data_IF_033807756881
#
_entry.id   IF_033807756881
#
_cell.length_a   1.000
_cell.length_b   1.000
_cell.length_c   1.000
_cell.angle_alpha   90.00
_cell.angle_beta   90.00
_cell.angle_gamma   90.00
#
_symmetry.space_group_name_H-M   'P 1'
#
loop_
_entity.id
_entity.type
_entity.pdbx_description
1 polymer ?
#
# COMPACT_ATOMS: atom_id res chain seq x y z
N UNK A 1 -19.00 28.19 2.33
CA UNK A 1 -19.68 28.30 3.89
C UNK A 1 -19.01 27.29 4.74
N UNK A 2 -17.79 27.64 5.38
CA UNK A 2 -17.44 26.27 6.40
C UNK A 2 -17.30 27.05 7.67
N UNK A 3 -17.06 25.63 8.68
CA UNK A 3 -16.85 26.49 10.20
C UNK A 3 -17.13 27.87 11.11
N UNK A 4 -18.37 28.01 11.12
CA UNK A 4 -19.20 28.58 11.83
C UNK A 4 -19.62 28.18 13.81
N UNK A 5 -19.49 26.88 14.05
CA UNK A 5 -19.38 26.60 15.19
C UNK A 5 -17.88 25.99 15.67
N UNK A 6 -16.98 25.51 15.21
CA UNK A 6 -15.84 25.18 15.94
C UNK A 6 -15.22 25.93 16.45
N UNK A 7 -15.20 27.54 16.23
CA UNK A 7 -14.90 28.80 17.09
C UNK A 7 -15.48 29.18 17.70
N UNK A 8 -16.54 28.61 18.59
CA UNK A 8 -17.65 29.44 19.83
C UNK A 8 -16.94 29.80 20.69
N UNK A 9 -16.26 31.03 21.14
CA UNK A 9 -16.05 32.03 22.30
C UNK A 9 -15.57 31.23 23.37
N UNK A 10 -14.16 30.99 23.39
CA UNK A 10 -13.41 31.48 25.02
C UNK A 10 -12.38 32.34 24.44
N UNK A 11 -12.51 33.80 24.75
CA UNK A 11 -11.34 34.57 24.32
C UNK A 11 -10.77 34.18 25.79
N UNK A 12 -9.65 33.27 26.03
CA UNK A 12 -8.22 33.52 27.22
C UNK A 12 -7.73 32.30 27.28
N UNK A 13 -6.56 32.24 26.48
CA UNK A 13 -5.51 31.78 26.90
C UNK A 13 -4.39 31.90 25.97
N UNK A 14 -4.07 33.39 25.91
CA UNK A 14 -2.57 33.68 25.72
C UNK A 14 -1.76 33.22 27.03
N UNK A 15 -1.50 31.34 26.75
CA UNK A 15 -0.64 31.36 27.34
C UNK A 15 0.80 31.27 26.22
N UNK A 16 1.87 31.52 26.32
CA UNK A 16 3.27 31.20 25.62
C UNK A 16 3.18 29.49 25.63
N UNK A 17 2.57 29.30 24.75
CA UNK A 17 2.93 27.66 24.70
C UNK A 17 4.54 27.47 24.18
N UNK A 18 5.13 26.93 25.15
CA UNK A 18 6.45 26.82 24.80
C UNK A 18 6.87 25.47 24.51
N UNK A 19 6.41 25.50 22.73
CA UNK A 19 6.62 23.90 22.12
C UNK A 19 7.79 23.80 21.89
N UNK A 20 8.80 22.22 21.95
CA UNK A 20 10.24 21.96 22.29
C UNK A 20 10.69 21.93 21.33
N UNK A 21 10.25 21.63 20.15
CA UNK A 21 10.89 21.48 18.57
C UNK A 21 10.04 21.42 17.96
N UNK A 22 9.97 21.59 15.93
CA UNK A 22 9.73 21.61 15.22
C UNK A 22 10.07 20.23 14.58
N UNK A 23 8.42 18.91 14.23
CA UNK A 23 9.64 17.28 14.07
C UNK A 23 9.38 17.27 12.47
N UNK A 24 8.23 18.50 11.84
CA UNK A 24 8.16 17.92 10.48
C UNK A 24 8.73 18.57 9.65
N UNK A 25 9.48 17.81 8.95
CA UNK A 25 10.01 18.31 7.47
C UNK A 25 9.27 18.70 6.58
N UNK A 26 8.73 19.50 5.49
CA UNK A 26 8.26 20.05 4.48
C UNK A 26 9.29 20.20 3.38
N UNK A 27 9.63 19.25 2.67
CA UNK A 27 10.37 19.81 1.16
C UNK A 27 10.35 18.60 0.28
N UNK A 28 10.64 19.19 -1.09
CA UNK A 28 11.07 19.12 -2.00
C UNK A 28 12.43 18.41 -1.79
N UNK A 29 13.15 16.98 -1.94
CA UNK A 29 14.58 16.95 -2.29
C UNK A 29 15.23 16.81 -4.13
N UNK A 30 16.65 17.21 -3.65
CA UNK A 30 17.06 17.03 -5.14
C UNK A 30 17.67 15.67 -4.96
N UNK A 31 17.58 14.80 -6.22
CA UNK A 31 18.32 12.87 -5.95
C UNK A 31 19.84 13.48 -6.20
N UNK A 32 20.44 12.52 -5.98
CA UNK A 32 21.64 12.73 -6.24
C UNK A 32 22.10 12.44 -8.07
N UNK A 33 21.21 12.02 -8.60
CA UNK A 33 21.28 12.50 -10.15
C UNK A 33 20.48 13.75 -10.66
N UNK A 34 20.46 14.54 -9.71
CA UNK A 34 19.95 16.24 -10.15
C UNK A 34 18.70 16.85 -10.32
N UNK A 35 17.56 15.40 -10.31
CA UNK A 35 16.36 15.48 -10.39
C UNK A 35 15.79 15.93 -9.26
N UNK A 36 15.10 17.19 -9.22
CA UNK A 36 13.96 17.47 -8.21
C UNK A 36 12.85 16.53 -8.03
N UNK A 37 12.74 15.67 -7.16
CA UNK A 37 11.51 14.73 -6.26
C UNK A 37 10.41 15.81 -5.74
N UNK A 38 9.30 15.65 -5.78
CA UNK A 38 8.14 16.41 -5.23
C UNK A 38 7.06 15.19 -5.53
N UNK A 39 5.81 15.20 -4.37
CA UNK A 39 4.62 14.59 -4.79
C UNK A 39 4.32 14.47 -6.11
N UNK A 40 4.00 15.46 -7.00
CA UNK A 40 3.64 15.81 -8.49
C UNK A 40 5.20 14.79 -9.26
N UNK A 41 5.99 15.22 -9.36
CA UNK A 41 7.23 14.06 -10.39
C UNK A 41 7.04 12.88 -9.78
N UNK A 42 6.83 12.55 -8.40
CA UNK A 42 6.65 10.90 -8.35
C UNK A 42 5.22 10.41 -8.29
N UNK A 43 4.42 11.19 -8.25
CA UNK A 43 3.06 10.60 -9.11
C UNK A 43 3.01 10.04 -10.27
N UNK A 44 4.26 11.32 -11.16
CA UNK A 44 4.04 10.71 -12.67
C UNK A 44 4.94 9.76 -12.90
N UNK A 45 5.20 9.23 -11.96
CA UNK A 45 6.23 7.70 -12.37
C UNK A 45 4.97 6.81 -12.17
N UNK A 46 4.82 5.85 -13.57
CA UNK A 46 3.45 4.78 -13.25
C UNK A 46 3.63 3.91 -12.25
N UNK A 47 4.80 3.51 -12.29
CA UNK A 47 5.29 2.23 -11.00
C UNK A 47 5.14 3.07 -9.72
N UNK A 48 5.25 3.82 -9.79
CA UNK A 48 5.32 4.41 -7.92
C UNK A 48 3.52 4.96 -7.89
N UNK A 49 2.56 5.48 -8.88
CA UNK A 49 1.58 5.74 -9.04
C UNK A 49 1.02 3.99 -8.62
N UNK A 50 1.17 3.56 -9.43
CA UNK A 50 0.52 2.28 -9.16
C UNK A 50 0.51 1.60 -7.73
N UNK A 51 1.68 1.82 -7.33
CA UNK A 51 1.51 0.94 -6.20
C UNK A 51 0.96 1.69 -4.71
N UNK A 52 0.59 2.87 -4.93
CA UNK A 52 0.04 3.93 -4.29
C UNK A 52 -1.47 3.88 -4.41
N UNK A 53 -1.70 4.25 -5.31
CA UNK A 53 -3.18 3.40 -5.76
C UNK A 53 -3.33 1.98 -5.54
N UNK A 54 -2.75 1.20 -5.97
CA UNK A 54 -2.71 -0.32 -5.48
C UNK A 54 -3.60 -0.48 -3.99
N UNK A 55 -2.35 0.47 -3.40
CA UNK A 55 -2.79 0.65 -1.69
C UNK A 55 -3.54 0.86 -1.10
N UNK A 56 -4.48 2.07 -1.61
CA UNK A 56 -5.22 3.24 -1.47
C UNK A 56 -6.72 2.41 -1.94
N UNK A 57 -6.68 1.87 -3.32
CA UNK A 57 -8.11 0.92 -3.22
C UNK A 57 -8.17 -0.54 -3.06
N UNK A 58 -6.92 -0.73 -2.35
CA UNK A 58 -7.31 -2.07 -1.69
C UNK A 58 -7.65 -2.02 0.20
N UNK A 59 -7.62 -0.58 0.31
CA UNK A 59 -7.83 -0.41 1.71
C UNK A 59 -9.43 0.19 1.99
N UNK A 60 -9.32 1.32 0.83
CA UNK A 60 -11.08 1.80 0.53
C UNK A 60 -11.94 0.76 0.45
N UNK A 61 -11.69 -0.50 -0.55
CA UNK A 61 -12.82 -1.55 -0.88
C UNK A 61 -13.36 -2.44 0.35
N UNK A 62 -12.12 -2.28 1.71
CA UNK A 62 -12.85 -3.09 2.91
C UNK A 62 -13.63 -2.36 3.46
N UNK A 63 -14.52 -2.83 3.95
CA UNK A 63 -15.95 -2.40 5.18
C UNK A 63 -15.14 -2.18 6.11
N UNK A 64 -14.93 -1.18 6.48
CA UNK A 64 -14.32 -0.90 7.76
C UNK A 64 -16.48 -1.04 8.99
N UNK A 65 -16.08 -2.08 10.03
CA UNK A 65 -17.08 -2.09 10.49
C UNK A 65 -16.57 -1.86 12.43
N UNK A 66 -17.79 -1.33 12.90
CA UNK A 66 -17.48 -1.32 14.47
C UNK A 66 -18.14 -2.91 15.55
N UNK A 67 -17.58 -3.49 16.10
CA UNK A 67 -17.61 -4.30 16.76
C UNK A 67 -18.40 -4.15 18.35
N UNK A 68 -19.11 -5.03 18.85
CA UNK A 68 -19.07 -4.92 20.45
C UNK A 68 -18.79 -6.63 20.65
N UNK A 69 -18.07 -6.61 22.00
CA UNK A 69 -17.54 -8.09 22.25
C UNK A 69 -18.83 -7.94 23.14
N UNK A 70 -19.09 -8.94 22.44
CA UNK A 70 -20.33 -10.16 23.68
C UNK A 70 -19.66 -10.77 24.74
N UNK A 71 -20.27 -11.43 26.20
CA UNK A 71 -20.16 -11.94 26.97
C UNK A 71 -19.81 -13.39 26.65
N UNK A 72 -20.39 -13.84 25.89
CA UNK A 72 -19.70 -15.45 25.08
C UNK A 72 -18.63 -15.39 24.60
N UNK A 73 -17.90 -13.97 24.01
CA UNK A 73 -16.54 -14.14 23.64
C UNK A 73 -16.87 -13.98 22.11
N UNK A 74 -18.44 -13.60 21.72
CA UNK A 74 -18.35 -13.22 20.39
C UNK A 74 -18.67 -12.42 19.84
N UNK A 75 -19.13 -11.68 18.61
CA UNK A 75 -19.12 -10.32 17.86
C UNK A 75 -20.35 -10.17 17.41
N UNK A 76 -20.47 -8.52 17.55
CA UNK A 76 -21.87 -7.98 17.07
C UNK A 76 -21.42 -6.56 16.28
N UNK A 77 -21.83 -6.36 15.44
CA UNK A 77 -22.13 -4.86 14.72
C UNK A 77 -22.68 -3.76 15.62
N UNK A 78 -22.02 -2.92 15.95
CA UNK A 78 -22.57 -1.87 17.05
C UNK A 78 -23.26 -0.75 16.11
N UNK A 79 -24.16 -1.04 15.37
CA UNK A 79 -24.73 -0.21 14.25
C UNK A 79 -25.32 1.02 15.29
N UNK A 80 -25.82 0.84 16.28
CA UNK A 80 -26.34 2.18 16.83
C UNK A 80 -24.99 3.35 17.68
N UNK A 81 -24.11 2.74 17.57
CA UNK A 81 -23.04 3.47 18.18
C UNK A 81 -23.27 4.98 16.98
N UNK A 82 -22.68 6.03 17.30
CA UNK A 82 -22.37 7.03 16.99
C UNK A 82 -21.11 7.24 15.58
N UNK A 83 -19.92 6.49 16.09
CA UNK A 83 -19.19 6.02 15.25
C UNK A 83 -19.36 5.16 14.10
N UNK A 84 -20.18 4.49 14.45
CA UNK A 84 -20.56 3.14 13.12
C UNK A 84 -20.88 3.95 11.62
N UNK A 85 -21.93 4.62 11.88
CA UNK A 85 -21.60 5.66 10.66
C UNK A 85 -20.49 6.39 10.23
N UNK A 86 -20.03 7.00 10.46
CA UNK A 86 -19.03 8.48 10.55
C UNK A 86 -17.51 6.64 9.64
N UNK A 87 -17.35 5.78 10.27
CA UNK A 87 -16.34 5.07 9.66
C UNK A 87 -17.03 4.26 8.87
N UNK A 88 -18.04 3.55 8.56
CA UNK A 88 -18.68 2.84 7.48
C UNK A 88 -19.31 3.73 5.96
N UNK A 89 -19.66 4.59 6.27
CA UNK A 89 -20.87 5.05 4.96
C UNK A 89 -20.92 6.76 5.09
N UNK A 90 -20.24 7.75 5.75
CA UNK A 90 -19.98 9.36 5.61
C UNK A 90 -19.09 9.52 6.60
N UNK A 91 -17.83 9.52 6.57
CA UNK A 91 -16.90 10.45 7.18
C UNK A 91 -17.29 11.57 7.15
N UNK A 92 -17.79 12.38 6.21
CA UNK A 92 -17.94 13.86 6.60
C UNK A 92 -18.81 14.15 5.31
N UNK A 93 -19.31 15.18 5.42
CA UNK A 93 -20.98 15.69 4.35
C UNK A 93 -20.10 15.70 2.92
N UNK A 94 -19.08 15.64 2.81
CA UNK A 94 -18.70 15.69 1.05
C UNK A 94 -18.21 14.16 0.07
N UNK A 95 -17.14 13.56 0.76
CA UNK A 95 -16.60 12.26 1.40
C UNK A 95 -17.46 11.21 1.22
N UNK A 96 -17.84 9.77 0.69
CA UNK A 96 -17.70 8.75 0.78
C UNK A 96 -16.86 7.78 1.62
N UNK A 97 -16.89 7.10 2.46
CA UNK A 97 -16.68 6.19 3.14
C UNK A 97 -15.01 5.66 2.21
N UNK A 98 -15.70 5.07 0.90
CA UNK A 98 -14.67 5.19 -0.25
C UNK A 98 -13.20 6.23 -0.49
N UNK A 99 -13.91 7.10 -0.60
CA UNK A 99 -13.08 7.89 -1.04
C UNK A 99 -12.35 8.88 -0.09
N UNK A 100 -12.52 8.72 1.76
CA UNK A 100 -12.30 9.14 2.40
C UNK A 100 -10.86 8.15 2.82
N UNK A 101 -10.74 6.87 2.84
CA UNK A 101 -9.82 5.81 3.32
C UNK A 101 -9.17 5.64 1.54
N UNK A 102 -9.45 5.70 0.41
CA UNK A 102 -8.69 5.94 -0.69
C UNK A 102 -7.28 7.20 -0.18
N UNK A 103 -8.17 8.23 -0.27
CA UNK A 103 -7.49 9.65 0.37
C UNK A 103 -6.40 9.58 1.62
N UNK A 104 -7.04 8.81 2.59
CA UNK A 104 -6.35 8.49 4.06
C UNK A 104 -4.82 8.02 3.45
N UNK A 105 -5.06 6.52 3.01
CA UNK A 105 -4.04 5.85 2.16
C UNK A 105 -3.70 6.08 1.29
N UNK A 106 -3.55 7.08 0.25
CA UNK A 106 -2.78 7.66 -0.11
C UNK A 106 -1.85 8.46 -0.08
N UNK A 107 -2.72 9.67 0.95
CA UNK A 107 -1.32 10.39 1.97
C UNK A 107 -0.71 9.98 2.63
N UNK A 108 -0.88 8.68 3.15
CA UNK A 108 0.10 8.04 4.15
C UNK A 108 0.89 7.51 3.06
N UNK A 109 0.65 6.80 2.15
CA UNK A 109 1.74 5.99 1.02
C UNK A 109 2.78 7.41 0.23
N UNK A 110 2.30 8.54 0.33
CA UNK A 110 3.21 9.15 -0.32
C UNK A 110 3.79 9.78 0.75
N UNK A 111 3.00 10.41 1.95
CA UNK A 111 3.93 11.50 2.68
C UNK A 111 3.87 10.87 4.19
N UNK A 112 3.57 9.81 4.31
CA UNK A 112 4.17 9.03 5.28
C UNK A 112 2.88 9.26 6.71
N UNK A 113 2.23 10.46 6.45
CA UNK A 113 0.81 11.09 7.21
C UNK A 113 0.02 11.22 6.45
N UNK A 114 -1.12 11.13 7.56
CA UNK A 114 -2.56 11.08 7.43
C UNK A 114 -3.24 12.26 8.22
N UNK A 115 -3.57 13.41 8.25
CA UNK A 115 -4.06 14.16 8.96
C UNK A 115 -5.77 14.64 8.72
N UNK A 116 -6.64 14.18 9.80
CA UNK A 116 -7.82 14.92 9.85
C UNK A 116 -8.36 15.63 10.99
N UNK A 117 -8.95 16.53 10.53
CA UNK A 117 -9.57 17.01 12.39
C UNK A 117 -10.93 16.26 12.66
N UNK A 118 -11.12 16.10 13.70
CA UNK A 118 -12.10 15.56 14.51
C UNK A 118 -13.16 16.62 14.67
N UNK A 119 -14.49 17.09 14.32
CA UNK A 119 -15.15 17.67 15.05
C UNK A 119 -16.60 16.92 15.53
N UNK A 120 -16.73 17.03 17.04
CA UNK A 120 -17.10 16.84 17.97
C UNK A 120 -18.43 16.95 18.43
N UNK A 121 -19.34 16.41 18.82
CA UNK A 121 -20.38 16.80 18.99
C UNK A 121 -21.01 17.22 20.63
N UNK A 122 -21.42 18.14 21.32
CA UNK A 122 -21.37 18.66 22.64
C UNK A 122 -21.72 17.47 23.64
N UNK A 123 -21.68 16.23 23.55
CA UNK A 123 -21.30 14.92 24.09
C UNK A 123 -20.11 14.44 24.02
N UNK A 124 -19.26 15.13 23.47
CA UNK A 124 -17.94 14.54 22.93
C UNK A 124 -17.83 13.42 21.74
N UNK A 125 -18.77 12.90 21.17
CA UNK A 125 -18.57 11.93 20.54
C UNK A 125 -18.42 12.70 18.58
N UNK A 126 -17.16 11.81 18.08
CA UNK A 126 -17.05 12.14 16.61
C UNK A 126 -17.93 12.25 15.65
N UNK A 127 -17.89 13.22 14.77
CA UNK A 127 -19.51 13.76 14.47
C UNK A 127 -19.03 13.62 12.67
N UNK A 128 -17.38 14.43 12.39
CA UNK A 128 -17.19 14.35 11.01
C UNK A 128 -15.77 14.36 11.25
N UNK A 129 -14.80 13.92 9.98
CA UNK A 129 -13.65 13.78 9.93
C UNK A 129 -12.84 14.42 8.72
N UNK A 130 -12.62 15.67 8.85
CA UNK A 130 -12.36 16.27 7.72
C UNK A 130 -10.59 16.38 7.58
N UNK A 131 -10.05 15.80 6.42
CA UNK A 131 -9.06 15.48 5.93
C UNK A 131 -8.22 17.28 6.04
N UNK A 132 -7.15 17.46 6.15
CA UNK A 132 -6.63 18.21 5.59
C UNK A 132 -5.15 17.57 5.18
N UNK A 133 -4.78 18.54 4.06
CA UNK A 133 -3.31 18.38 3.16
C UNK A 133 -2.71 18.31 4.19
N UNK A 134 -1.53 17.04 4.32
CA UNK A 134 -0.35 16.85 5.78
C UNK A 134 0.77 18.40 5.48
N UNK A 135 0.89 19.18 4.20
CA UNK A 135 1.42 19.72 3.91
C UNK A 135 1.20 21.14 4.85
N UNK A 136 -0.12 21.16 4.98
CA UNK A 136 -0.77 22.76 5.56
C UNK A 136 -0.58 22.37 7.38
N UNK A 137 0.07 21.63 7.54
CA UNK A 137 -0.23 20.90 9.36
C UNK A 137 1.97 20.69 9.60
N UNK A 138 1.90 21.58 10.52
CA UNK A 138 3.08 21.11 11.45
C UNK A 138 2.95 20.78 13.08
N UNK A 139 3.50 19.36 13.09
CA UNK A 139 3.58 18.85 14.23
C UNK A 139 4.53 19.54 15.19
N UNK A 140 4.04 19.33 16.34
CA UNK A 140 5.04 20.28 17.41
C UNK A 140 4.84 19.27 18.67
N UNK A 141 6.08 19.34 19.66
CA UNK A 141 5.76 18.73 20.71
C UNK A 141 5.56 19.49 22.35
N UNK A 142 4.28 19.33 22.64
CA UNK A 142 4.25 20.21 23.65
C UNK A 142 5.26 19.59 24.73
N UNK A 143 5.06 20.66 25.99
CA UNK A 143 5.77 19.97 27.30
C UNK A 143 5.00 18.77 28.03
N UNK A 144 4.15 18.43 27.53
CA UNK A 144 3.44 17.23 28.31
C UNK A 144 3.79 15.55 27.67
N UNK A 145 5.04 16.01 26.72
CA UNK A 145 4.82 15.62 25.61
C UNK A 145 4.11 14.54 24.50
N UNK A 146 2.76 15.59 24.46
CA UNK A 146 1.86 15.15 23.54
C UNK A 146 1.84 16.04 22.22
N UNK A 147 1.75 15.11 21.21
CA UNK A 147 1.99 16.15 19.73
C UNK A 147 0.81 17.14 20.04
N UNK A 148 0.98 18.44 19.11
CA UNK A 148 0.43 19.55 19.22
C UNK A 148 -0.01 19.72 17.61
N UNK A 149 -1.04 19.95 16.68
CA UNK A 149 -0.86 20.21 15.36
C UNK A 149 -1.44 21.95 15.31
N UNK A 150 -0.29 22.39 14.62
CA UNK A 150 -0.19 23.78 14.21
C UNK A 150 -1.20 24.12 12.32
N UNK A 151 -1.98 24.44 12.19
CA UNK A 151 -3.19 24.41 10.95
C UNK A 151 -2.39 25.97 10.48
N UNK A 152 -1.37 25.81 9.03
CA UNK A 152 -0.72 26.66 8.60
C UNK A 152 -1.62 28.04 8.17
N UNK A 153 -3.28 27.30 7.24
CA UNK A 153 -3.88 28.56 6.90
C UNK A 153 -4.65 29.49 7.69
N UNK A 154 -5.14 28.26 8.82
CA UNK A 154 -6.33 28.82 10.18
C UNK A 154 -4.83 29.03 11.35
N UNK A 155 -3.71 29.40 11.08
CA UNK A 155 -2.71 29.90 11.98
C UNK A 155 -3.40 29.32 13.39
N UNK A 156 -3.57 28.28 13.78
CA UNK A 156 -4.65 27.95 15.15
C UNK A 156 -3.63 26.77 15.53
N UNK A 157 -2.92 26.15 16.53
CA UNK A 157 -2.77 25.31 16.88
C UNK A 157 -3.49 24.24 17.69
N UNK A 158 -3.84 22.92 17.52
CA UNK A 158 -5.46 22.16 17.58
C UNK A 158 -4.51 21.03 18.73
N UNK A 159 -4.76 20.56 19.87
CA UNK A 159 -4.25 19.74 20.65
C UNK A 159 -4.85 17.87 19.99
N UNK A 160 -4.01 17.23 20.13
CA UNK A 160 -4.19 15.58 19.82
C UNK A 160 -5.36 15.25 19.94
N UNK A 161 -6.46 15.20 21.06
CA UNK A 161 -7.86 14.67 20.73
C UNK A 161 -8.23 15.41 20.01
N UNK A 162 -8.10 16.55 19.00
CA UNK A 162 -8.93 17.17 17.72
C UNK A 162 -8.93 16.36 16.53
N UNK A 163 -7.68 15.81 17.02
CA UNK A 163 -6.90 15.78 15.29
C UNK A 163 -6.54 14.01 15.60
N UNK A 164 -6.99 13.37 13.96
CA UNK A 164 -6.96 11.96 13.59
C UNK A 164 -5.69 12.01 13.07
N UNK A 165 -4.44 11.12 13.41
CA UNK A 165 -3.54 10.99 12.34
C UNK A 165 -2.65 9.67 12.61
N UNK A 166 -3.14 9.50 11.29
CA UNK A 166 -1.97 8.38 10.81
C UNK A 166 -0.91 8.11 10.39
N UNK A 167 -0.14 7.52 11.06
CA UNK A 167 1.43 7.44 10.72
C UNK A 167 2.32 6.05 9.91
N UNK A 168 3.00 6.23 9.39
CA UNK A 168 3.29 5.29 8.59
C UNK A 168 4.91 4.94 9.66
N UNK A 169 6.04 4.39 9.04
CA UNK A 169 7.10 3.95 9.55
C UNK A 169 7.15 5.00 10.67
N UNK A 170 7.93 5.45 12.10
CA UNK A 170 8.70 6.94 12.78
C UNK A 170 9.67 6.98 13.14
N UNK A 171 10.30 7.50 13.45
CA UNK A 171 11.53 7.07 14.17
C UNK A 171 11.45 7.80 15.35
N UNK A 172 11.10 8.81 15.67
CA UNK A 172 10.33 9.80 16.62
C UNK A 172 8.98 9.50 17.39
N UNK A 173 8.19 8.62 16.76
CA UNK A 173 7.20 8.87 17.31
C UNK A 173 5.86 9.57 17.11
N UNK A 174 6.33 10.82 16.51
CA UNK A 174 5.23 11.95 16.22
C UNK A 174 4.67 12.27 15.12
N UNK A 175 5.76 12.22 14.18
CA UNK A 175 5.66 12.12 12.71
C UNK A 175 6.41 10.97 11.72
N UNK A 176 5.53 10.16 10.93
CA UNK A 176 5.85 9.41 10.01
C UNK A 176 6.67 10.30 8.88
N UNK A 177 7.89 9.12 8.62
CA UNK A 177 8.66 9.17 8.02
C UNK A 177 7.97 9.22 6.29
N UNK A 178 7.46 10.07 5.56
CA UNK A 178 7.19 9.96 3.83
C UNK A 178 8.15 8.70 3.11
N UNK A 179 7.81 7.78 2.62
CA UNK A 179 8.34 6.60 1.48
C UNK A 179 9.09 7.50 0.72
N UNK A 180 8.73 8.81 0.06
CA UNK A 180 8.98 9.56 -0.56
C UNK A 180 10.20 10.23 -0.46
N UNK A 181 10.37 10.91 0.40
CA UNK A 181 11.57 11.68 1.31
C UNK A 181 12.88 10.63 1.91
N UNK A 182 12.49 9.21 2.11
CA UNK A 182 13.72 8.05 1.85
C UNK A 182 13.73 7.60 1.09
N UNK A 183 13.55 7.96 0.12
CA UNK A 183 13.60 7.44 -1.48
C UNK A 183 13.87 7.92 -2.52
N UNK A 184 14.23 9.25 -2.10
CA UNK A 184 14.27 10.24 -3.07
C UNK A 184 15.85 10.00 -4.59
N UNK A 185 16.53 9.11 -3.95
CA UNK A 185 17.23 8.81 -4.70
C UNK A 185 17.05 7.93 -5.80
N UNK A 186 15.98 6.84 -5.68
CA UNK A 186 15.76 5.89 -6.12
C UNK A 186 14.70 6.48 -7.59
N UNK A 187 13.53 6.88 -6.87
CA UNK A 187 12.85 7.52 -7.60
C UNK A 187 13.28 8.52 -8.96
N UNK A 188 14.37 9.75 -8.21
CA UNK A 188 14.66 10.46 -9.21
C UNK A 188 15.87 10.00 -9.74
N UNK A 189 16.38 8.62 -9.60
CA UNK A 189 16.98 7.81 -10.61
C UNK A 189 15.90 7.55 -11.92
N UNK A 190 14.90 6.75 -11.96
CA UNK A 190 14.41 6.38 -12.24
C UNK A 190 13.74 7.78 -13.15
N UNK A 191 13.16 8.41 -13.00
CA UNK A 191 12.60 9.66 -13.39
C UNK A 191 13.78 10.10 -14.31
N UNK A 192 15.36 10.27 -14.07
CA UNK A 192 16.48 10.38 -15.38
C UNK A 192 16.66 9.45 -15.88
N UNK A 193 16.57 8.11 -15.79
CA UNK A 193 16.85 7.35 -16.79
C UNK A 193 14.90 7.36 -17.67
N UNK A 194 14.02 7.69 -17.36
CA UNK A 194 12.76 8.06 -18.22
C UNK A 194 13.30 9.05 -19.07
N UNK A 195 13.69 10.22 -18.53
CA UNK A 195 14.02 11.21 -19.41
C UNK A 195 15.32 11.21 -20.39
N UNK A 196 16.13 10.51 -19.96
CA UNK A 196 17.16 9.95 -20.46
C UNK A 196 16.52 9.32 -21.98
N UNK A 197 16.12 7.96 -21.31
CA UNK A 197 15.31 7.40 -22.82
C UNK A 197 14.60 8.17 -23.90
N UNK A 198 13.81 9.20 -23.21
CA UNK A 198 12.83 10.27 -23.20
C UNK A 198 13.91 10.96 -24.59
N UNK A 199 14.70 11.63 -24.18
CA UNK A 199 15.74 12.37 -24.57
C UNK A 199 16.28 11.55 -25.97
N UNK A 200 16.74 10.28 -25.73
CA UNK A 200 17.51 9.20 -26.92
C UNK A 200 16.41 8.87 -27.92
N UNK A 201 15.05 8.96 -27.65
CA UNK A 201 14.11 8.46 -28.90
C UNK A 201 13.98 9.99 -29.26
N UNK A 202 13.34 11.31 -28.60
CA UNK A 202 13.37 12.57 -29.01
C UNK A 202 14.19 13.17 -30.36
N UNK A 203 15.60 13.04 -29.96
CA UNK A 203 17.03 12.94 -30.91
C UNK A 203 17.01 12.08 -31.95
N UNK A 204 16.38 10.84 -32.08
CA UNK A 204 16.45 10.06 -33.37
C UNK A 204 17.99 9.46 -32.94
N UNK A 205 18.07 8.07 -33.42
CA UNK A 205 19.22 7.30 -33.11
C UNK A 205 20.80 8.28 -33.08
N UNK A 206 21.23 8.53 -32.32
CA UNK A 206 22.61 9.18 -32.01
C UNK A 206 23.14 10.13 -33.20
N UNK A 207 22.78 11.07 -33.08
CA UNK A 207 23.74 12.27 -33.24
C UNK A 207 24.88 12.21 -32.34
N UNK A 208 25.33 11.31 -31.53
CA UNK A 208 26.45 11.36 -31.17
C UNK A 208 27.78 10.48 -31.91
N UNK A 209 28.45 11.07 -32.15
CA UNK A 209 29.28 10.93 -33.13
C UNK A 209 30.29 12.08 -33.63
N UNK A 210 31.59 11.78 -34.37
CA UNK A 210 32.79 12.46 -34.18
C UNK A 210 33.01 12.87 -35.75
N UNK A 211 32.47 14.49 -36.29
CA UNK A 211 32.80 14.45 -37.81
C UNK A 211 34.39 14.70 -37.68
N UNK A 212 34.70 13.22 -38.12
CA UNK A 212 36.50 13.74 -38.83
C UNK A 212 36.49 14.59 -39.87
N UNK A 213 37.52 15.35 -39.90
CA UNK A 213 38.51 16.47 -40.86
C UNK A 213 39.45 15.19 -41.86
N UNK A 214 39.86 15.20 -42.81
CA UNK A 214 41.19 14.72 -43.31
C UNK A 214 42.28 15.83 -42.91
N UNK A 215 43.34 15.05 -42.05
CA UNK A 215 44.92 15.50 -41.70
C UNK A 215 45.22 16.15 -42.56
N UNK A 216 45.54 15.96 -44.26
CA UNK A 216 45.49 16.83 -45.07
C UNK A 216 45.20 18.12 -45.40
N UNK A 217 44.36 18.23 -44.73
CA UNK A 217 43.58 19.79 -44.52
C UNK A 217 43.88 20.81 -43.58
N UNK A 218 43.99 22.16 -44.11
CA UNK A 218 44.72 23.01 -43.32
C UNK A 218 44.08 23.37 -42.26
N UNK A 219 44.23 23.55 -40.29
CA UNK A 219 43.42 24.06 -39.44
C UNK A 219 42.47 25.00 -39.44
N UNK A 220 41.37 24.59 -39.33
CA UNK A 220 40.49 25.78 -38.39
C UNK A 220 41.21 26.85 -37.48
N UNK A 221 41.49 27.98 -38.45
CA UNK A 221 42.37 28.98 -37.74
C UNK A 221 41.44 29.62 -36.25
N UNK A 222 39.85 29.52 -36.20
CA UNK A 222 38.90 30.46 -36.02
C UNK A 222 37.73 29.44 -35.53
N UNK A 223 37.94 29.14 -34.38
CA UNK A 223 36.83 28.29 -33.46
C UNK A 223 35.06 28.15 -33.92
N UNK A 224 34.98 29.81 -34.09
CA UNK A 224 33.81 30.28 -34.02
C UNK A 224 33.19 29.72 -35.64
N UNK A 225 33.65 29.52 -36.93
CA UNK A 225 33.81 28.87 -37.64
C UNK A 225 33.20 27.72 -37.59
N UNK A 226 34.01 26.79 -36.88
CA UNK A 226 33.51 25.55 -36.25
C UNK A 226 32.27 24.81 -35.31
N UNK A 227 31.58 26.03 -34.64
CA UNK A 227 30.50 26.08 -33.80
C UNK A 227 29.18 26.44 -35.05
N UNK A 228 29.68 27.54 -35.48
CA UNK A 228 28.09 27.54 -36.62
C UNK A 228 28.54 26.49 -37.49
N UNK A 229 29.33 25.65 -38.04
CA UNK A 229 29.00 24.48 -38.90
C UNK A 229 28.40 23.08 -38.03
N UNK A 230 28.77 23.13 -36.42
CA UNK A 230 28.62 22.30 -35.84
C UNK A 230 27.06 22.32 -35.20
N UNK A 231 26.62 23.75 -35.14
CA UNK A 231 25.03 24.46 -35.09
C UNK A 231 24.00 23.89 -35.97
N UNK A 232 24.89 24.40 -37.26
CA UNK A 232 24.00 24.15 -38.59
C UNK A 232 23.82 22.60 -38.89
N UNK A 233 24.62 21.96 -38.71
CA UNK A 233 24.59 19.71 -38.36
C UNK A 233 23.99 20.23 -37.42
N UNK A 234 23.35 20.27 -36.28
CA UNK A 234 22.58 20.15 -35.32
C UNK A 234 21.27 20.73 -35.59
N UNK A 235 21.42 21.61 -36.20
CA UNK A 235 19.81 22.04 -36.44
C UNK A 235 19.34 21.15 -37.73
N UNK A 236 19.82 20.79 -38.68
CA UNK A 236 19.16 20.35 -39.41
C UNK A 236 19.10 18.49 -39.54
N UNK A 237 19.95 18.34 -38.54
CA UNK A 237 19.96 16.61 -38.60
C UNK A 237 19.51 16.47 -36.86
N UNK A 238 19.66 17.45 -36.17
CA UNK A 238 19.38 17.01 -34.79
C UNK A 238 17.79 17.37 -35.01
N UNK A 239 17.28 16.70 -34.07
CA UNK A 239 15.16 16.95 -34.18
C UNK A 239 14.50 16.01 -34.31
N UNK A 240 14.81 14.88 -34.02
CA UNK A 240 13.94 13.45 -34.15
C UNK A 240 13.45 12.71 -35.17
N UNK A 241 12.62 12.36 -35.18
CA UNK A 241 11.85 11.66 -35.91
C UNK A 241 11.58 12.43 -37.56
N UNK A 242 11.41 13.99 -36.89
CA UNK A 242 11.43 14.82 -38.65
C UNK A 242 12.34 15.16 -39.37
N UNK A 243 13.19 14.90 -38.68
CA UNK A 243 14.69 15.17 -39.54
C UNK A 243 15.68 13.59 -39.26
N UNK A 244 15.23 12.72 -38.99
CA UNK A 244 15.61 11.25 -39.03
C UNK A 244 16.02 10.68 -40.39
N UNK A 245 15.21 10.98 -41.59
CA UNK A 245 15.81 10.53 -42.76
C UNK A 245 16.53 11.87 -43.76
N UNK A 246 16.50 13.12 -42.96
CA UNK A 246 17.62 14.33 -43.67
C UNK A 246 19.32 13.46 -44.09
N UNK A 247 19.39 13.52 -45.47
CA UNK A 247 20.62 13.32 -46.02
C UNK A 247 21.50 14.49 -45.57
N UNK A 248 22.80 14.37 -44.71
CA UNK A 248 23.86 14.99 -44.70
C UNK A 248 24.66 15.38 -45.39
N UNK A 249 25.29 16.58 -46.48
CA UNK A 249 26.12 16.24 -47.07
C UNK A 249 27.35 16.99 -46.70
N UNK A 250 28.43 16.15 -46.16
CA UNK A 250 30.05 16.43 -46.09
C UNK A 250 30.54 16.82 -46.76
N UNK A 251 31.52 18.11 -46.32
CA UNK A 251 32.48 18.73 -47.21
C UNK A 251 33.93 18.14 -47.11
N UNK A 252 34.65 17.82 -48.66
CA UNK A 252 36.17 17.86 -47.97
C UNK A 252 36.59 16.80 -47.45
N UNK A 253 35.35 15.81 -48.29
CA UNK A 253 36.34 14.20 -47.49
C UNK A 253 35.97 13.78 -45.54
N UNK A 254 35.42 15.03 -45.52
CA UNK A 254 35.12 14.60 -43.75
C UNK A 254 34.10 12.96 -43.55
N UNK A 255 34.27 12.60 -42.57
CA UNK A 255 33.52 11.56 -42.53
C UNK A 255 32.77 11.87 -41.34
N UNK A 256 31.83 11.03 -40.75
CA UNK A 256 30.70 11.16 -39.83
C UNK A 256 30.83 9.70 -39.35
N UNK A 257 31.40 9.75 -37.72
CA UNK A 257 31.96 8.30 -37.52
C UNK A 257 30.56 8.24 -36.19
N UNK A 258 29.54 7.17 -36.34
CA UNK A 258 28.34 7.32 -35.68
C UNK A 258 29.44 6.57 -34.03
N UNK A 259 29.54 6.84 -33.27
CA UNK A 259 29.66 6.59 -31.57
C UNK A 259 29.10 5.54 -31.26
N UNK A 260 28.64 4.19 -31.31
CA UNK A 260 27.94 2.74 -31.07
C UNK A 260 27.10 2.60 -29.69
N UNK A 261 26.34 2.43 -29.92
CA UNK A 261 25.12 2.95 -28.75
C UNK A 261 24.35 1.86 -28.55
N UNK A 262 24.92 0.47 -29.33
CA UNK A 262 24.03 -0.71 -29.38
C UNK A 262 23.45 -1.50 -27.80
N UNK A 263 24.45 -1.28 -27.69
CA UNK A 263 24.61 -1.93 -26.06
C UNK A 263 24.11 -0.94 -25.08
N UNK A 264 23.47 0.29 -24.99
CA UNK A 264 23.04 0.29 -24.05
C UNK A 264 21.22 0.47 -24.22
N UNK A 265 20.55 -0.18 -25.20
CA UNK A 265 19.58 0.14 -25.56
C UNK A 265 18.67 -0.99 -24.69
N UNK A 266 19.37 -2.21 -24.45
CA UNK A 266 19.01 -3.53 -24.11
C UNK A 266 19.39 -3.33 -22.11
N UNK A 267 20.99 -2.45 -21.92
CA UNK A 267 20.94 -2.20 -21.03
C UNK A 267 19.63 -0.82 -20.30
N UNK A 268 18.84 -0.13 -21.11
CA UNK A 268 18.30 1.27 -20.44
C UNK A 268 17.10 0.25 -20.30
N UNK A 269 16.48 -0.85 -21.02
CA UNK A 269 15.24 -1.24 -20.94
C UNK A 269 15.70 -2.31 -19.48
N UNK A 270 16.84 -2.64 -19.31
CA UNK A 270 16.69 -3.91 -17.74
C UNK A 270 16.78 -2.53 -16.24
N UNK A 271 17.21 -1.55 -16.94
CA UNK A 271 17.47 -0.73 -15.70
C UNK A 271 16.15 0.15 -15.22
N UNK A 272 15.40 0.60 -16.89
CA UNK A 272 13.54 0.86 -16.23
C UNK A 272 13.07 -0.49 -15.62
N UNK A 273 13.12 -1.77 -15.92
CA UNK A 273 12.47 -2.85 -15.31
C UNK A 273 12.91 -3.02 -14.12
N UNK A 274 14.04 -2.42 -13.38
CA UNK A 274 14.47 -2.59 -12.24
C UNK A 274 14.11 -1.29 -11.50
N UNK A 275 13.80 -0.38 -12.19
CA UNK A 275 13.40 0.79 -11.64
C UNK A 275 11.83 0.28 -10.95
N UNK A 276 11.00 -0.11 -11.42
CA UNK A 276 9.81 -0.66 -11.69
C UNK A 276 10.03 -1.31 -10.18
N UNK A 277 10.84 -2.53 -10.25
CA UNK A 277 10.98 -3.60 -8.79
C UNK A 277 11.07 -2.49 -7.79
N UNK A 278 12.31 -1.81 -8.01
CA UNK A 278 12.55 -0.94 -6.39
C UNK A 278 11.34 -0.13 -5.79
N UNK A 279 10.56 0.09 -6.97
CA UNK A 279 9.51 1.05 -6.38
C UNK A 279 8.32 0.21 -5.80
N UNK A 280 8.69 -1.11 -6.44
CA UNK A 280 7.62 -2.30 -5.98
C UNK A 280 8.33 -2.66 -4.17
N UNK A 281 9.16 -2.49 -4.05
CA UNK A 281 10.22 -3.46 -2.59
C UNK A 281 9.73 -1.94 -1.61
N UNK A 282 9.73 -0.55 -2.24
CA UNK A 282 9.47 0.29 -1.03
C UNK A 282 8.24 0.26 0.07
N UNK A 283 7.09 -0.36 -1.21
CA UNK A 283 5.73 -1.16 -0.13
C UNK A 283 5.48 -2.10 -0.31
N UNK A 284 6.72 -3.14 -0.61
CA UNK A 284 6.28 -4.56 -0.19
C UNK A 284 5.45 -5.46 -1.28
N UNK A 285 5.27 -4.61 -2.23
CA UNK A 285 4.35 -4.97 -3.34
C UNK A 285 5.00 -5.93 -3.79
N UNK A 286 4.50 -7.64 -4.45
CA UNK A 286 4.82 -7.83 -5.58
C UNK A 286 4.67 -7.53 -7.11
N UNK A 287 5.88 -7.26 -8.02
CA UNK A 287 5.61 -6.77 -9.15
C UNK A 287 4.37 -7.26 -10.15
N UNK A 288 4.41 -8.43 -10.04
CA UNK A 288 2.92 -8.80 -10.57
C UNK A 288 2.00 -8.22 -10.45
N UNK A 289 1.47 -7.62 -9.31
CA UNK A 289 0.05 -6.70 -8.83
C UNK A 289 0.53 -5.73 -9.42
N UNK A 290 1.29 -4.58 -9.84
CA UNK A 290 1.66 -3.41 -10.86
C UNK A 290 1.90 -3.92 -12.25
N UNK A 291 1.35 -5.33 -12.79
CA UNK A 291 1.30 -5.40 -13.86
C UNK A 291 2.56 -5.72 -14.81
N UNK A 292 3.69 -6.07 -13.76
CA UNK A 292 5.27 -6.61 -14.30
C UNK A 292 5.27 -7.76 -13.80
N UNK A 293 5.05 -8.56 -15.46
CA UNK A 293 4.61 -10.10 -15.19
C UNK A 293 5.66 -10.70 -15.42
N UNK A 294 6.79 -10.24 -15.81
CA UNK A 294 7.95 -11.41 -17.02
C UNK A 294 8.64 -12.27 -16.30
N UNK A 295 8.43 -12.79 -15.08
CA UNK A 295 9.03 -14.40 -14.72
C UNK A 295 7.87 -14.43 -13.74
N UNK A 296 6.47 -14.33 -13.90
CA UNK A 296 5.60 -14.93 -13.24
C UNK A 296 5.00 -16.17 -13.71
N UNK A 297 4.71 -17.39 -12.97
CA UNK A 297 3.98 -18.76 -13.51
C UNK A 297 2.52 -18.75 -12.74
N UNK A 298 1.54 -19.13 -13.34
CA UNK A 298 0.10 -19.00 -12.55
C UNK A 298 -0.26 -19.49 -10.96
N UNK A 299 0.37 -20.87 -10.87
CA UNK A 299 0.96 -21.18 -9.76
C UNK A 299 1.54 -20.18 -8.49
N UNK A 300 2.69 -19.37 -9.26
CA UNK A 300 2.79 -18.55 -8.08
C UNK A 300 2.17 -17.59 -7.62
N UNK A 301 1.52 -16.72 -8.60
CA UNK A 301 0.61 -15.69 -8.65
C UNK A 301 -0.69 -16.26 -7.47
N UNK A 302 -0.98 -16.81 -7.58
CA UNK A 302 -2.03 -17.01 -6.19
C UNK A 302 -1.55 -16.93 -4.77
N UNK A 303 -0.26 -17.58 -4.53
CA UNK A 303 0.15 -17.88 -3.29
C UNK A 303 1.05 -16.44 -3.13
N UNK A 304 1.45 -15.33 -4.27
CA UNK A 304 1.92 -14.36 -4.33
C UNK A 304 0.75 -12.95 -3.72
N UNK A 305 -0.73 -13.44 -4.31
CA UNK A 305 -1.55 -12.90 -4.20
C UNK A 305 -1.78 -13.15 -2.42
N UNK A 306 -2.11 -13.68 -1.77
CA UNK A 306 -1.97 -14.43 -0.41
C UNK A 306 -0.67 -13.40 0.54
N UNK A 307 0.45 -13.47 -0.17
CA UNK A 307 1.86 -12.55 0.59
C UNK A 307 1.00 -11.13 0.19
N UNK A 308 0.82 -10.97 -0.63
CA UNK A 308 0.38 -9.07 -0.39
C UNK A 308 -0.76 -9.03 0.64
N UNK A 309 -1.18 -9.64 0.57
CA UNK A 309 -2.59 -9.82 1.78
C UNK A 309 -1.85 -9.39 3.37
N UNK A 310 -0.94 -10.37 3.53
CA UNK A 310 -0.58 -11.08 4.87
C UNK A 310 1.15 -9.66 5.31
N UNK A 311 1.43 -9.66 4.34
CA UNK A 311 3.23 -8.81 4.52
C UNK A 311 3.05 -7.66 4.11
N UNK A 312 1.94 -7.15 3.40
CA UNK A 312 1.65 -5.79 2.52
C UNK A 312 0.91 -5.27 2.88
N UNK A 313 -0.69 -5.71 2.85
CA UNK A 313 -2.00 -4.71 3.15
C UNK A 313 -2.07 -4.99 4.61
N UNK A 314 -1.89 -6.10 5.62
CA UNK A 314 -2.32 -6.24 6.96
C UNK A 314 -2.24 -5.41 7.90
N UNK A 315 -0.38 -5.07 7.39
CA UNK A 315 -0.02 -4.11 8.23
C UNK A 315 -0.35 -2.57 8.29
N UNK A 316 -0.90 -2.29 6.80
CA UNK A 316 -1.58 -0.74 6.76
C UNK A 316 -2.49 -0.68 7.52
N UNK A 317 -3.60 -2.00 7.33
CA UNK A 317 -4.98 -1.82 7.55
C UNK A 317 -4.93 -1.69 9.18
N UNK A 318 -3.92 -2.54 9.65
CA UNK A 318 -4.05 -2.38 11.08
C UNK A 318 -3.32 -1.64 11.77
N UNK A 319 -2.61 -0.30 10.97
CA UNK A 319 -2.44 1.12 11.23
C UNK A 319 -3.84 2.06 11.48
N UNK A 320 -4.82 1.71 10.00
CA UNK A 320 -5.58 2.61 10.30
C UNK A 320 -6.82 2.29 11.65
N UNK A 321 -6.97 0.85 11.85
CA UNK A 321 -7.77 0.09 12.88
C UNK A 321 -7.55 0.80 14.26
N UNK A 322 -6.13 0.43 14.36
CA UNK A 322 -5.25 1.14 15.52
C UNK A 322 -5.36 2.66 15.64
N UNK A 323 -5.43 4.02 14.52
CA UNK A 323 -5.35 4.93 15.02
C UNK A 323 -7.23 5.33 15.34
N UNK A 324 -7.61 4.37 14.70
CA UNK A 324 -9.55 4.67 14.57
C UNK A 324 -9.78 4.48 16.33
N UNK A 325 -9.23 3.52 16.62
CA UNK A 325 -9.19 3.00 17.93
C UNK A 325 -8.51 3.87 18.72
N UNK A 326 -8.12 4.90 18.74
CA UNK A 326 -7.44 5.59 19.93
C UNK A 326 -7.79 6.92 19.75
N UNK A 327 -8.32 7.45 18.76
CA UNK A 327 -8.73 8.96 18.33
C UNK A 327 -10.12 8.88 17.90
N UNK A 328 -11.17 8.24 18.06
CA UNK A 328 -12.65 7.76 17.64
C UNK A 328 -13.33 7.53 18.90
N UNK A 329 -12.87 6.34 19.81
CA UNK A 329 -13.64 5.65 20.73
C UNK A 329 -13.03 6.24 21.69
N UNK A 330 -13.77 6.12 23.08
CA UNK A 330 -13.60 6.93 24.23
C UNK A 330 -12.28 5.96 25.30
N UNK A 331 -11.98 6.37 26.21
CA UNK A 331 -10.97 5.73 26.56
C UNK A 331 -11.82 4.26 27.05
N UNK A 332 -12.64 4.35 28.22
CA UNK A 332 -14.17 3.18 28.78
C UNK A 332 -14.73 2.94 27.71
N UNK A 333 -14.36 2.75 26.45
CA UNK A 333 -15.35 2.21 25.33
C UNK A 333 -14.84 0.76 24.45
N UNK A 334 -13.45 1.65 24.33
CA UNK A 334 -12.41 0.18 23.89
C UNK A 334 -12.08 -1.07 24.45
N UNK A 335 -12.45 -1.29 26.16
CA UNK A 335 -12.66 -2.80 26.38
C UNK A 335 -13.75 -3.38 25.82
N UNK A 336 -14.67 -2.61 25.28
CA UNK A 336 -16.48 -3.06 24.70
C UNK A 336 -16.45 -3.39 23.44
N UNK A 337 -15.59 -2.42 22.97
CA UNK A 337 -15.61 -1.74 21.30
C UNK A 337 -14.46 -2.05 20.57
N UNK A 338 -14.67 -2.28 19.50
CA UNK A 338 -13.27 -2.38 18.36
C UNK A 338 -13.41 -2.27 16.93
N UNK A 339 -12.54 -1.70 16.58
CA UNK A 339 -13.48 -0.98 15.58
C UNK A 339 -12.38 -2.21 14.12
N UNK A 340 -12.77 -3.21 12.67
CA UNK A 340 -11.84 -3.93 12.71
C UNK A 340 -12.32 -3.68 10.69
N UNK A 341 -11.24 -3.84 9.92
CA UNK A 341 -11.63 -4.10 8.40
C UNK A 341 -12.04 -5.03 8.13
N UNK A 342 -12.99 -5.39 7.36
CA UNK A 342 -13.23 -7.15 7.22
C UNK A 342 -12.13 -7.31 5.91
N UNK A 343 -11.23 -8.36 6.27
CA UNK A 343 -10.24 -8.71 5.41
C UNK A 343 -10.74 -10.11 4.53
N UNK A 344 -11.31 -10.34 5.53
CA UNK A 344 -12.03 -11.70 4.74
C UNK A 344 -12.53 -12.02 3.55
N UNK A 345 -12.91 -11.05 2.61
CA UNK A 345 -13.20 -11.43 1.33
C UNK A 345 -12.06 -11.45 0.50
N UNK A 346 -11.34 -10.48 0.75
CA UNK A 346 -9.46 -10.53 -0.22
C UNK A 346 -9.13 -11.94 0.41
N UNK A 347 -8.89 -12.48 1.29
CA UNK A 347 -8.13 -13.80 1.77
C UNK A 347 -9.32 -14.89 1.42
N UNK A 348 -11.08 -14.84 1.60
CA UNK A 348 -11.29 -15.72 0.62
C UNK A 348 -11.26 -16.18 -0.75
N UNK A 349 -9.76 -15.87 -1.32
CA UNK A 349 -9.77 -16.47 -2.65
C UNK A 349 -10.22 -17.16 -2.75
N UNK A 350 -8.84 -18.41 -2.54
CA UNK A 350 -10.12 -19.76 -3.19
C UNK A 350 -10.80 -20.52 -2.33
N UNK A 351 -12.20 -20.55 -2.89
CA UNK A 351 -13.39 -20.52 -2.14
C UNK A 351 -12.99 -22.36 -2.23
N UNK A 352 -12.15 -22.76 -3.20
CA UNK A 352 -12.38 -24.49 -3.11
C UNK A 352 -11.31 -25.19 -2.52
N UNK A 353 -10.16 -24.41 -1.67
CA UNK A 353 -8.87 -24.98 -1.32
C UNK A 353 -9.63 -24.79 -0.04
N UNK A 354 -10.53 -23.64 0.75
CA UNK A 354 -11.27 -23.46 1.79
C UNK A 354 -11.81 -24.40 2.48
N UNK A 355 -13.15 -24.79 0.92
CA UNK A 355 -14.29 -25.52 1.37
C UNK A 355 -13.51 -27.13 1.36
N UNK A 356 -12.66 -27.53 0.98
CA UNK A 356 -11.84 -28.49 0.86
C UNK A 356 -11.44 -29.00 2.81
N UNK A 357 -10.52 -27.36 3.12
CA UNK A 357 -9.94 -27.45 4.43
C UNK A 357 -11.06 -28.03 5.41
N UNK A 358 -12.06 -27.10 5.63
CA UNK A 358 -13.70 -27.08 6.08
C UNK A 358 -13.77 -29.16 6.21
N UNK A 359 -13.85 -29.87 4.84
CA UNK A 359 -14.54 -30.66 4.92
C UNK A 359 -13.28 -31.84 5.54
N UNK A 360 -12.50 -31.53 5.12
CA UNK A 360 -11.19 -32.22 5.95
C UNK A 360 -11.02 -32.27 7.47
N UNK A 361 -11.35 -31.04 8.08
CA UNK A 361 -11.49 -30.67 9.05
C UNK A 361 -12.93 -31.46 9.90
N UNK A 362 -14.27 -31.45 9.11
CA UNK A 362 -15.00 -32.41 9.58
C UNK A 362 -15.24 -33.84 9.52
N UNK A 363 -14.09 -34.30 8.47
CA UNK A 363 -13.94 -35.75 8.29
C UNK A 363 -12.98 -36.09 9.35
N UNK A 364 -11.90 -35.74 9.74
CA UNK A 364 -11.05 -35.66 10.65
C UNK A 364 -12.22 -35.20 12.60
N UNK A 365 -12.57 -35.02 12.42
CA UNK A 365 -13.54 -34.93 13.43
C UNK A 365 -13.59 -33.75 14.00
N UNK A 366 -12.11 -32.60 13.97
CA UNK A 366 -11.88 -31.65 14.57
C UNK A 366 -12.68 -30.35 14.70
N UNK A 367 -13.28 -30.18 13.44
CA UNK A 367 -14.38 -29.15 13.21
C UNK A 367 -15.80 -29.63 13.43
N UNK A 368 -16.16 -29.29 14.03
CA UNK A 368 -18.37 -29.03 14.05
C UNK A 368 -18.74 -28.06 13.01
N UNK A 369 -19.76 -28.31 12.68
CA UNK A 369 -20.72 -27.17 11.68
C UNK A 369 -20.91 -25.92 12.61
N UNK A 370 -20.82 -25.63 13.43
CA UNK A 370 -20.94 -24.52 14.43
C UNK A 370 -19.25 -23.90 14.62
N UNK A 371 -18.19 -24.47 14.78
CA UNK A 371 -16.67 -23.99 14.36
C UNK A 371 -16.70 -23.69 13.20
N UNK A 372 -17.34 -24.18 11.98
CA UNK A 372 -17.37 -23.17 10.57
C UNK A 372 -17.94 -22.40 10.16
N UNK A 373 -18.90 -22.34 10.79
CA UNK A 373 -20.19 -21.28 11.13
C UNK A 373 -18.93 -19.75 11.68
N UNK A 374 -18.84 -20.33 12.72
CA UNK A 374 -17.94 -19.17 13.56
C UNK A 374 -16.93 -18.38 12.61
N UNK A 375 -15.90 -19.60 12.19
CA UNK A 375 -14.96 -19.11 11.08
C UNK A 375 -15.41 -18.13 10.12
N UNK A 376 -16.50 -18.37 9.28
CA UNK A 376 -17.27 -18.06 8.43
C UNK A 376 -18.00 -16.67 8.85
N UNK A 377 -18.14 -16.30 10.48
CA UNK A 377 -18.93 -15.24 11.31
C UNK A 377 -20.26 -15.44 10.61
N UNK A 378 -20.50 -16.73 10.36
CA UNK A 378 -22.09 -16.97 10.69
C UNK A 378 -23.05 -17.19 11.45
N UNK A 379 -24.11 -17.26 12.02
CA UNK A 379 -24.66 -17.61 12.87
C UNK A 379 -24.60 -18.84 13.64
N UNK A 380 -24.32 -19.63 14.56
CA UNK A 380 -24.72 -21.10 14.89
C UNK A 380 -26.40 -21.63 14.91
N UNK A 381 -26.04 -22.79 14.45
CA UNK A 381 -27.22 -23.42 14.19
C UNK A 381 -27.63 -24.79 15.39
N UNK A 382 -28.94 -25.00 15.75
CA UNK A 382 -29.22 -25.76 16.90
C UNK A 382 -28.45 -27.22 15.98
N UNK A 383 -28.03 -28.02 17.22
CA UNK A 383 -27.33 -29.05 16.81
C UNK A 383 -26.34 -29.65 16.16
N UNK A 384 -25.41 -28.10 15.92
CA UNK A 384 -24.16 -28.04 14.92
C UNK A 384 -22.87 -28.40 15.32
N UNK A 385 -23.07 -28.03 17.29
CA UNK A 385 -21.63 -28.77 17.86
C UNK A 385 -21.25 -30.17 17.59
N UNK A 386 -21.56 -30.67 16.96
CA UNK A 386 -21.16 -32.15 16.69
C UNK A 386 -20.08 -32.29 15.76
N UNK A 387 -19.02 -32.95 16.85
CA UNK A 387 -17.78 -33.28 16.12
C UNK A 387 -18.13 -34.90 15.83
N UNK A 388 -17.42 -35.87 14.55
CA UNK A 388 -17.66 -36.60 13.88
C UNK A 388 -16.24 -37.68 14.15
N UNK A 389 -16.44 -38.80 14.51
CA UNK A 389 -15.22 -39.70 14.52
C UNK A 389 -15.25 -40.45 13.18
N UNK A 390 -14.19 -40.75 12.56
CA UNK A 390 -14.14 -41.72 10.84
C UNK A 390 -14.34 -43.23 11.88
N UNK A 391 -14.93 -43.81 11.20
CA UNK A 391 -15.09 -45.02 11.86
C UNK A 391 -14.10 -46.08 11.23
N UNK A 392 -13.23 -46.13 10.63
CA UNK A 392 -12.13 -46.57 9.76
C UNK A 392 -10.38 -46.05 10.77
N UNK A 393 -10.90 -45.32 11.45
CA UNK A 393 -9.80 -45.12 12.35
C UNK A 393 -9.40 -46.45 13.93
N UNK A 394 -9.36 -47.13 13.86
CA UNK A 394 -9.00 -47.92 15.06
C UNK A 394 -7.40 -47.93 15.67
N UNK A 395 -7.11 -48.10 16.63
CA UNK A 395 -5.92 -47.93 17.02
C UNK A 395 -4.90 -48.91 15.98
N UNK A 396 -3.67 -49.26 15.79
CA UNK A 396 -3.05 -50.19 15.01
C UNK A 396 -2.71 -51.30 16.00
N UNK A 397 -2.80 -51.06 17.60
CA UNK A 397 -2.51 -51.89 18.54
C UNK A 397 -3.37 -52.52 18.58
N UNK A 398 -5.27 -52.51 18.49
CA UNK A 398 -5.68 -52.79 18.49
C UNK A 398 -6.90 -53.74 17.25
N UNK A 399 -5.87 -53.75 16.13
CA UNK A 399 -6.76 -54.64 14.80
C UNK A 399 -6.19 -56.11 15.23
N UNK A 400 -5.83 -56.37 16.23
CA UNK A 400 -5.74 -58.06 15.97
C UNK A 400 -6.57 -58.25 17.21
N UNK A 401 -7.36 -57.40 18.22
CA UNK A 401 -8.34 -57.91 19.03
C UNK A 401 -9.96 -57.88 18.12
N UNK A 402 -10.03 -57.30 16.98
CA UNK A 402 -11.12 -57.35 16.52
C UNK A 402 -11.63 -58.59 15.75
N UNK A 403 -10.30 -59.23 15.37
CA UNK A 403 -10.61 -60.25 14.39
C UNK A 403 -11.28 -61.60 15.12
N UNK A 404 -11.36 -61.97 17.08
CA UNK A 404 -11.73 -62.73 17.64
C UNK A 404 -12.89 -63.14 18.16
N UNK A 405 -13.59 -63.45 17.52
CA UNK A 405 -15.28 -63.94 18.19
C UNK A 405 -14.64 -64.15 19.53
N UNK A 406 -16.10 -63.58 20.51
CA UNK A 406 -16.36 -62.86 21.53
C UNK A 406 -16.55 -64.85 22.46
N UNK A 407 -16.10 -64.98 23.06
CA UNK A 407 -16.37 -66.65 23.70
C UNK A 407 -17.60 -66.97 23.83
N UNK A 408 -18.88 -65.83 23.84
CA UNK A 408 -20.64 -66.37 23.67
C UNK A 408 -20.95 -66.37 22.11
N UNK A 409 -19.87 -65.77 21.37
CA UNK A 409 -20.15 -65.73 19.80
C UNK A 409 -19.46 -67.29 19.19
N UNK A 410 -18.32 -67.84 20.18
CA UNK A 410 -18.15 -69.71 19.76
C UNK A 410 -18.82 -70.02 20.23
N UNK A 411 -19.47 -69.79 21.61
CA UNK A 411 -20.63 -71.06 21.79
C UNK A 411 -21.75 -71.01 21.24
N UNK A 412 -22.04 -69.69 20.77
CA UNK A 412 -23.37 -69.99 19.71
C UNK A 412 -23.22 -70.74 18.28
N UNK A 413 -22.15 -70.68 18.22
CA UNK A 413 -21.38 -71.13 16.74
C UNK A 413 -21.21 -72.66 16.74
N UNK A 414 -20.78 -73.27 17.74
CA UNK A 414 -20.79 -74.54 18.41
C UNK A 414 -22.11 -75.21 18.36
N UNK A 415 -22.64 -74.41 19.68
CA UNK A 415 -24.32 -74.76 19.36
C UNK A 415 -24.81 -74.85 18.13
N UNK A 416 -24.41 -74.50 17.05
CA UNK A 416 -25.22 -74.58 15.65
C UNK A 416 -24.31 -75.92 15.08
N UNK A 417 -23.35 -75.82 15.02
CA UNK A 417 -22.37 -77.07 14.56
C UNK A 417 -22.84 -78.43 15.17
N UNK A 418 -23.60 -78.54 16.40
CA UNK A 418 -23.59 -79.91 17.00
C UNK A 418 -24.85 -80.16 16.71
N UNK A 419 -25.62 -79.81 16.01
CA UNK A 419 -27.40 -80.07 15.79
C UNK A 419 -27.15 -80.29 14.53
N UNK A 420 -26.24 -81.24 13.69
CA UNK A 420 -26.60 -81.91 12.67
C UNK A 420 -25.92 -83.41 12.67
#
# INVERSE_FOLDING_TARGET
>A
MFLPNLFGTDKGVTARQNFTSWISSMGSRQSSAGVMVNTESAMGVAAFRACVTLLAESIAQLPCELYRRTADGGRERATDHPVYNLIHSSPNRKDTSFEYYEQAQGSLGIEGNHVALIDRDSYGYPKELIPINYNKVKVLKGSDGMPYYRLLDLNETVPMHMIHHIKYFSLDGYVGLSPLQTNTDTIGLTIATEQHAAAVFQRGATMSGVIERPATSAAISDQTKVDALLNKFTERHGGGLRNAFSVALLQEGMQYKQLAMDNEKAQLIESRNFGVIEVCRLYKIPPHMVQHLEKASFNNIEHQGLQYVIYTLLPWVKRHEAAMMRDLLLPDERNNYYIEFNISGLLRGDQKSRYEAYAIGRNWGWLSVNDIRRLENMPPIPGGDRYLTPLNMVDSANLQNSMNATPEQMKEIEGILCRV
#
